data_IF_803627904753
#
_entry.id   IF_803627904753
#
_cell.length_a   1.000
_cell.length_b   1.000
_cell.length_c   1.000
_cell.angle_alpha   90.00
_cell.angle_beta   90.00
_cell.angle_gamma   90.00
#
_symmetry.space_group_name_H-M   'P 1'
#
loop_
_entity.id
_entity.type
_entity.pdbx_description
1 polymer ?
#
# COMPACT_ATOMS: atom_id res chain seq x y z
N UNK A 1 31.06 3.04 -22.65
CA UNK A 1 30.55 2.79 -21.04
C UNK A 1 29.09 3.45 -20.72
N UNK A 2 28.54 2.66 -20.90
CA UNK A 2 27.19 2.99 -19.81
C UNK A 2 27.29 2.93 -18.08
N UNK A 3 27.72 3.99 -17.91
CA UNK A 3 27.44 4.49 -16.62
C UNK A 3 26.23 5.38 -16.92
N UNK A 4 25.43 3.71 -16.22
CA UNK A 4 23.51 4.50 -16.13
C UNK A 4 24.28 5.25 -14.69
N UNK A 5 24.09 6.40 -14.73
CA UNK A 5 24.36 7.06 -12.99
C UNK A 5 23.35 6.76 -12.15
N UNK A 6 24.24 5.82 -10.99
CA UNK A 6 23.63 5.06 -10.23
C UNK A 6 22.35 5.73 -9.36
N UNK A 7 23.03 6.95 -9.10
CA UNK A 7 22.31 8.07 -8.66
C UNK A 7 20.70 8.38 -9.53
N UNK A 8 20.46 8.32 -10.93
CA UNK A 8 19.75 8.90 -11.23
C UNK A 8 18.35 7.80 -11.45
N UNK A 9 19.25 6.09 -11.68
CA UNK A 9 18.54 5.24 -11.20
C UNK A 9 17.97 4.89 -10.07
N UNK A 10 18.35 4.96 -9.19
CA UNK A 10 18.03 4.89 -7.45
C UNK A 10 17.03 6.42 -7.14
N UNK A 11 17.16 7.30 -7.96
CA UNK A 11 15.84 8.43 -8.07
C UNK A 11 15.06 8.22 -8.41
N UNK A 12 14.79 7.39 -9.77
CA UNK A 12 13.94 7.40 -10.59
C UNK A 12 13.29 5.93 -9.55
N UNK A 13 13.73 4.99 -8.71
CA UNK A 13 12.97 3.96 -8.01
C UNK A 13 12.25 4.69 -7.21
N UNK A 14 12.97 5.99 -6.51
CA UNK A 14 12.27 6.26 -4.91
C UNK A 14 11.30 6.88 -5.55
N UNK A 15 11.24 7.75 -6.78
CA UNK A 15 10.34 8.51 -7.51
C UNK A 15 9.08 7.86 -7.94
N UNK A 16 9.13 6.30 -8.40
CA UNK A 16 8.29 5.54 -8.68
C UNK A 16 7.45 4.90 -7.50
N UNK A 17 7.96 4.33 -6.80
CA UNK A 17 7.64 3.84 -5.72
C UNK A 17 7.01 5.17 -4.50
N UNK A 18 7.44 6.44 -4.61
CA UNK A 18 6.59 7.14 -3.86
C UNK A 18 5.67 7.47 -4.28
N UNK A 19 5.69 7.19 -5.36
CA UNK A 19 4.12 7.35 -7.06
C UNK A 19 3.28 6.30 -6.37
N UNK A 20 3.59 5.42 -6.21
CA UNK A 20 2.52 3.85 -6.07
C UNK A 20 2.56 4.08 -4.42
N UNK A 21 2.55 4.68 -3.60
CA UNK A 21 2.52 4.43 -2.02
C UNK A 21 1.55 5.59 -2.12
N UNK A 22 1.65 6.97 -2.54
CA UNK A 22 0.63 7.74 -2.67
C UNK A 22 -0.72 7.62 -3.19
N UNK A 23 -0.53 6.43 -4.68
CA UNK A 23 -1.53 6.18 -5.18
C UNK A 23 -2.48 5.26 -4.13
N UNK A 24 -1.56 4.32 -3.69
CA UNK A 24 -2.23 3.37 -2.64
C UNK A 24 -2.58 3.90 -1.32
N UNK A 25 -2.38 5.15 -0.72
CA UNK A 25 -2.90 5.89 0.42
C UNK A 25 -3.99 6.69 -0.29
N UNK A 26 -4.53 7.46 -1.63
CA UNK A 26 -5.29 7.62 -1.93
C UNK A 26 -6.63 6.42 -2.01
N UNK A 27 -6.27 5.35 -2.37
CA UNK A 27 -7.26 4.27 -2.44
C UNK A 27 -7.75 3.89 -0.82
N UNK A 28 -6.86 4.00 0.11
CA UNK A 28 -7.32 3.90 1.51
C UNK A 28 -7.90 5.31 2.12
N UNK A 29 -7.72 6.05 1.37
CA UNK A 29 -8.74 7.63 2.21
C UNK A 29 -9.69 7.49 1.22
N UNK A 30 -9.63 6.73 0.53
CA UNK A 30 -11.43 6.43 0.03
C UNK A 30 -12.29 5.65 0.70
N UNK A 31 -11.88 4.37 1.04
CA UNK A 31 -12.14 3.89 1.44
C UNK A 31 -12.94 3.97 3.23
N UNK A 32 -11.79 4.77 3.51
CA UNK A 32 -11.84 5.38 5.21
C UNK A 32 -13.30 6.45 5.01
N UNK A 33 -13.44 6.90 3.98
CA UNK A 33 -14.24 8.36 3.52
C UNK A 33 -15.48 7.29 3.19
N UNK A 34 -15.56 6.80 2.27
CA UNK A 34 -16.72 5.85 2.28
C UNK A 34 -17.22 4.80 3.08
N UNK A 35 -16.78 4.26 4.50
CA UNK A 35 -17.10 3.88 5.95
C UNK A 35 -17.18 4.83 7.05
N UNK A 36 -16.56 5.65 6.70
CA UNK A 36 -16.00 6.36 8.55
C UNK A 36 -15.74 6.16 8.93
N UNK A 37 -14.58 5.05 8.85
CA UNK A 37 -14.42 4.21 9.87
C UNK A 37 -12.97 4.14 9.59
N UNK A 38 -12.00 3.47 10.47
CA UNK A 38 -10.53 3.22 10.46
C UNK A 38 -10.74 1.73 10.25
N UNK A 39 -10.04 1.31 9.14
CA UNK A 39 -9.86 -0.09 9.08
C UNK A 39 -10.01 -1.52 9.96
N UNK A 40 -9.52 -0.45 11.37
CA UNK A 40 -9.86 -1.47 12.61
C UNK A 40 -11.10 -1.69 12.78
N UNK A 41 -11.83 -0.46 12.82
CA UNK A 41 -13.52 -0.38 13.22
C UNK A 41 -14.14 -1.56 11.95
N UNK A 42 -13.42 -0.89 10.87
CA UNK A 42 -14.22 -1.83 9.80
C UNK A 42 -14.10 -3.51 9.51
N UNK A 43 -12.73 -3.36 10.43
CA UNK A 43 -12.81 -5.48 10.23
C UNK A 43 -13.34 -5.89 11.33
N UNK A 44 -13.57 -5.26 12.52
CA UNK A 44 -13.77 -6.06 13.47
C UNK A 44 -15.89 -5.89 13.10
N UNK A 45 -16.26 -4.73 12.85
CA UNK A 45 -17.69 -4.60 11.81
C UNK A 45 -17.76 -5.92 11.20
N UNK A 46 -17.27 -6.17 10.16
CA UNK A 46 -17.15 -7.37 9.45
C UNK A 46 -17.34 -8.69 9.78
N UNK A 47 -16.27 -8.71 10.81
CA UNK A 47 -15.90 -10.18 11.63
C UNK A 47 -16.94 -10.57 12.31
N UNK A 48 -17.81 -9.67 12.90
CA UNK A 48 -19.14 -9.37 14.20
C UNK A 48 -20.54 -9.31 13.26
N UNK A 49 -20.46 -9.26 11.91
CA UNK A 49 -21.18 -8.78 11.08
C UNK A 49 -22.46 -11.04 11.31
N UNK A 50 -23.13 -10.72 11.69
CA UNK A 50 -24.22 -11.70 11.99
C UNK A 50 -24.93 -12.16 10.86
N UNK A 51 -25.25 -11.04 10.02
CA UNK A 51 -25.14 -11.93 8.18
C UNK A 51 -24.64 -11.06 6.99
N UNK A 52 -23.93 -12.04 6.73
CA UNK A 52 -22.83 -11.85 5.45
C UNK A 52 -23.62 -10.71 4.69
N UNK A 53 -22.77 -9.74 4.41
CA UNK A 53 -23.03 -9.09 3.21
C UNK A 53 -21.21 -9.07 2.40
N UNK A 54 -21.90 -9.90 0.95
CA UNK A 54 -20.70 -9.44 -0.06
C UNK A 54 -20.37 -8.67 -0.33
N UNK A 55 -21.08 -7.09 -0.38
CA UNK A 55 -20.59 -6.30 -0.74
C UNK A 55 -19.54 -5.56 0.25
N UNK A 56 -19.96 -5.16 1.26
CA UNK A 56 -18.63 -5.38 2.30
C UNK A 56 -17.73 -6.43 2.63
N UNK A 57 -17.77 -7.66 2.39
CA UNK A 57 -16.46 -8.51 2.35
C UNK A 57 -15.88 -7.86 1.27
N UNK A 58 -16.42 -7.64 -0.11
CA UNK A 58 -15.71 -6.92 -1.60
C UNK A 58 -14.45 -5.98 -0.92
N UNK A 59 -14.93 -5.17 -0.23
CA UNK A 59 -14.92 -4.36 -0.28
C UNK A 59 -13.42 -4.28 1.24
N UNK A 60 -14.13 -5.02 1.99
CA UNK A 60 -13.05 -4.89 3.03
C UNK A 60 -11.84 -6.16 2.01
N UNK A 61 -11.48 -6.80 1.58
CA UNK A 61 -10.95 -7.49 0.73
C UNK A 61 -10.13 -6.45 0.17
N UNK A 62 -10.40 -5.75 -0.59
CA UNK A 62 -9.91 -4.82 -1.44
C UNK A 62 -8.91 -3.88 -0.13
N UNK A 63 -9.37 -3.21 1.13
CA UNK A 63 -9.14 -2.62 1.98
C UNK A 63 -7.79 -3.28 2.32
N UNK A 64 -7.91 -4.47 3.07
CA UNK A 64 -6.69 -5.27 3.27
C UNK A 64 -5.29 -5.55 2.23
N UNK A 65 -6.17 -5.39 1.26
CA UNK A 65 -5.02 -5.98 -0.34
C UNK A 65 -4.64 -4.60 -0.44
N UNK A 66 -5.06 -3.45 -0.71
CA UNK A 66 -4.01 -2.37 -0.50
C UNK A 66 -3.18 -2.01 0.85
N UNK A 67 -4.15 -2.16 2.48
CA UNK A 67 -3.20 -2.57 2.98
C UNK A 67 -1.58 -2.84 3.53
N UNK A 68 -2.11 -4.17 2.88
CA UNK A 68 -0.66 -4.87 2.76
C UNK A 68 0.08 -4.32 1.64
N UNK A 69 -0.27 -3.92 0.42
CA UNK A 69 0.36 -3.73 -0.72
C UNK A 69 1.30 -1.81 -0.14
N UNK A 70 0.68 -1.30 0.82
CA UNK A 70 1.16 0.10 1.39
C UNK A 70 2.40 0.04 2.53
N UNK A 71 1.81 -1.66 2.96
CA UNK A 71 2.78 -1.58 3.75
C UNK A 71 4.59 -2.57 3.29
N UNK A 72 4.09 -3.03 2.11
CA UNK A 72 5.33 -3.66 1.40
C UNK A 72 6.17 -2.37 0.68
N UNK A 73 5.44 -1.58 -0.33
CA UNK A 73 6.06 -0.30 -0.82
C UNK A 73 6.82 0.50 0.18
N UNK A 74 6.20 0.47 1.59
CA UNK A 74 6.66 0.97 2.76
C UNK A 74 8.16 0.65 3.05
N UNK A 75 7.95 -0.78 3.03
CA UNK A 75 9.61 -1.47 3.77
C UNK A 75 10.30 -1.49 2.07
N UNK A 76 9.96 -1.98 1.15
CA UNK A 76 10.65 -1.72 -0.26
C UNK A 76 11.38 -0.23 0.14
N UNK A 77 10.84 0.83 0.10
CA UNK A 77 11.30 2.29 -0.06
C UNK A 77 12.67 2.08 1.12
N UNK A 78 12.02 1.68 2.38
CA UNK A 78 13.26 1.97 3.58
C UNK A 78 14.30 0.92 3.10
N UNK A 79 14.61 -0.14 2.29
CA UNK A 79 15.52 -0.73 2.19
C UNK A 79 16.04 -0.54 1.06
N UNK A 80 15.62 0.29 -0.05
CA UNK A 80 16.52 1.18 -0.95
C UNK A 80 16.94 2.26 -0.18
N UNK A 81 16.53 2.80 0.56
CA UNK A 81 17.17 4.30 1.35
C UNK A 81 18.62 3.54 2.18
N UNK A 82 18.23 2.50 2.42
CA UNK A 82 19.29 1.94 3.50
C UNK A 82 20.25 1.49 2.92
N UNK A 83 20.83 1.16 1.54
CA UNK A 83 21.38 0.67 0.48
C UNK A 83 21.33 -0.84 0.52
N UNK A 84 20.48 -1.55 0.81
CA UNK A 84 20.38 -3.16 1.17
C UNK A 84 19.78 -3.66 -0.01
N UNK A 85 20.33 -3.47 -1.18
CA UNK A 85 19.82 -4.44 -2.44
C UNK A 85 20.73 -5.32 -2.64
N UNK A 86 19.94 -6.72 -2.11
CA UNK A 86 20.47 -7.77 -3.23
C UNK A 86 19.77 -7.48 -4.68
N UNK A 87 20.62 -7.25 -5.47
CA UNK A 87 20.03 -7.49 -6.67
C UNK A 87 20.32 -9.00 -7.41
N UNK A 88 19.46 -9.46 -7.51
CA UNK A 88 19.74 -10.81 -7.84
C UNK A 88 19.32 -10.64 -9.52
#
# INVERSE_FOLDING_TARGET
MLTINKDSTLNFYSLNYLYEIHTVEEKLELLQKKYNKTFKEFETEILNMKQEDFKMWEDYLEWKSYFKTHKDLVLKKKMIEKGDFKIS
#
